data_IF_150395125751
#
_entry.id   IF_150395125751
#
_cell.length_a   1.000
_cell.length_b   1.000
_cell.length_c   1.000
_cell.angle_alpha   90.00
_cell.angle_beta   90.00
_cell.angle_gamma   90.00
#
_symmetry.space_group_name_H-M   'P 1'
#
loop_
_entity.id
_entity.type
_entity.pdbx_description
1 polymer ?
#
# COMPACT_ATOMS: atom_id res chain seq x y z
N UNK A 1 -6.15 -26.03 -3.13
CA UNK A 1 -6.35 -24.91 -2.23
C UNK A 1 -7.38 -23.94 -3.63
N UNK A 2 -8.42 -23.11 -2.39
CA UNK A 2 -9.44 -21.75 -3.26
C UNK A 2 -7.95 -20.41 -3.36
N UNK A 3 -8.11 -20.53 -4.68
CA UNK A 3 -7.30 -19.42 -4.56
C UNK A 3 -8.90 -17.75 -5.10
N UNK A 4 -7.97 -16.60 -3.89
CA UNK A 4 -8.96 -15.68 -4.08
C UNK A 4 -8.61 -14.57 -4.97
N UNK A 5 -9.51 -14.19 -5.98
CA UNK A 5 -9.11 -12.64 -6.80
C UNK A 5 -8.62 -11.85 -5.89
N UNK A 6 -9.57 -11.39 -4.84
CA UNK A 6 -10.05 -10.37 -4.04
C UNK A 6 -8.38 -10.63 -2.95
N UNK A 7 -7.70 -11.64 -2.91
CA UNK A 7 -6.34 -12.04 -2.30
C UNK A 7 -5.50 -11.51 -3.11
N UNK A 8 -5.54 -11.14 -4.98
CA UNK A 8 -4.45 -11.23 -5.75
C UNK A 8 -3.87 -12.58 -5.61
N UNK A 9 -4.88 -14.00 -6.05
CA UNK A 9 -5.09 -15.10 -6.33
C UNK A 9 -3.99 -15.70 -5.46
N UNK A 10 -3.49 -15.07 -3.91
CA UNK A 10 -3.20 -15.51 -2.73
C UNK A 10 -4.09 -16.58 -1.78
N UNK A 11 -3.53 -17.44 -0.94
CA UNK A 11 -4.94 -17.54 -0.06
C UNK A 11 -5.15 -16.78 1.39
N UNK A 12 -6.24 -16.63 1.54
CA UNK A 12 -7.23 -15.69 2.49
C UNK A 12 -6.53 -15.87 3.82
N UNK A 13 -5.69 -14.91 4.93
CA UNK A 13 -5.41 -14.44 6.01
C UNK A 13 -5.87 -15.91 6.87
N UNK A 14 -5.08 -16.56 7.96
CA UNK A 14 -5.46 -17.31 8.69
C UNK A 14 -6.52 -16.39 9.67
N UNK A 15 -6.36 -15.41 9.75
CA UNK A 15 -7.16 -14.29 11.12
C UNK A 15 -8.61 -13.98 10.45
N UNK A 16 -8.13 -14.08 9.10
CA UNK A 16 -9.74 -13.55 8.10
C UNK A 16 -10.60 -15.07 8.34
N UNK A 17 -10.18 -15.76 8.17
CA UNK A 17 -10.87 -17.17 7.80
C UNK A 17 -11.55 -17.12 9.81
N UNK A 18 -11.15 -17.24 10.56
CA UNK A 18 -11.35 -17.36 11.90
C UNK A 18 -12.34 -16.50 12.47
N UNK A 19 -12.25 -15.27 11.53
CA UNK A 19 -13.54 -14.72 11.76
C UNK A 19 -14.61 -14.31 11.14
N UNK A 20 -14.57 -15.14 9.66
CA UNK A 20 -15.89 -15.29 9.14
C UNK A 20 -17.13 -16.02 9.89
N UNK A 21 -16.61 -17.04 10.25
CA UNK A 21 -17.69 -17.47 11.37
C UNK A 21 -17.89 -16.64 12.61
N UNK A 22 -17.53 -15.77 12.69
CA UNK A 22 -18.34 -14.61 14.00
C UNK A 22 -19.50 -13.60 12.62
N UNK A 23 -18.81 -13.03 11.88
CA UNK A 23 -19.34 -12.13 10.69
C UNK A 23 -20.71 -13.06 9.78
N UNK A 24 -20.97 -14.52 10.01
CA UNK A 24 -21.85 -15.33 9.83
C UNK A 24 -22.90 -15.46 10.61
N UNK A 25 -22.39 -14.80 11.62
CA UNK A 25 -23.25 -15.32 12.90
C UNK A 25 -23.76 -13.95 13.41
N UNK A 26 -23.55 -12.56 12.35
CA UNK A 26 -24.19 -11.42 12.61
C UNK A 26 -25.23 -11.00 12.18
N UNK A 27 -26.63 -10.37 12.78
CA UNK A 27 -27.53 -9.76 11.05
C UNK A 27 -27.04 -9.14 10.42
N UNK A 28 -27.84 -9.21 9.11
CA UNK A 28 -27.22 -9.04 7.99
C UNK A 28 -27.56 -7.44 7.89
N UNK A 29 -28.61 -6.90 8.80
CA UNK A 29 -28.77 -5.27 8.88
C UNK A 29 -27.45 -4.67 9.89
N UNK A 30 -27.18 -5.40 10.79
CA UNK A 30 -25.56 -5.23 11.39
C UNK A 30 -24.87 -4.64 10.53
N UNK A 31 -24.21 -6.03 9.84
CA UNK A 31 -23.39 -6.33 8.40
C UNK A 31 -23.33 -4.95 7.75
N UNK A 32 -24.19 -4.66 6.94
CA UNK A 32 -24.24 -3.64 6.02
C UNK A 32 -23.89 -2.00 7.05
N UNK A 33 -24.10 -2.16 8.37
CA UNK A 33 -24.18 -0.92 8.38
C UNK A 33 -22.95 -0.56 9.18
N UNK A 34 -22.42 -1.76 9.55
CA UNK A 34 -20.53 -1.89 10.12
C UNK A 34 -20.00 -1.87 8.39
N UNK A 35 -20.38 -2.19 7.13
CA UNK A 35 -19.38 -2.24 6.01
C UNK A 35 -19.49 -0.93 5.70
N UNK A 36 -20.47 -0.02 5.83
CA UNK A 36 -21.22 1.34 5.05
C UNK A 36 -20.43 2.46 6.02
N UNK A 37 -20.38 2.33 7.33
CA UNK A 37 -18.93 2.63 8.06
C UNK A 37 -17.88 2.75 7.78
N UNK A 38 -16.92 1.14 8.17
CA UNK A 38 -15.89 1.00 7.40
C UNK A 38 -15.53 1.95 5.88
N UNK A 39 -16.39 1.99 5.03
CA UNK A 39 -16.29 2.56 3.45
C UNK A 39 -16.17 4.18 4.14
N UNK A 40 -16.89 4.54 5.15
CA UNK A 40 -16.78 5.71 5.35
C UNK A 40 -15.49 6.11 5.96
N UNK A 41 -14.70 5.13 6.62
CA UNK A 41 -13.49 5.05 7.21
C UNK A 41 -12.29 5.33 6.43
N UNK A 42 -12.60 4.34 5.45
CA UNK A 42 -11.81 4.23 4.61
C UNK A 42 -11.71 5.28 3.53
N UNK A 43 -12.74 6.08 3.23
CA UNK A 43 -12.63 6.99 2.55
C UNK A 43 -12.06 8.22 3.49
N UNK A 44 -11.50 8.17 4.46
CA UNK A 44 -11.16 9.38 5.14
C UNK A 44 -12.27 10.16 6.27
N UNK A 45 -13.56 9.61 5.80
CA UNK A 45 -14.48 10.78 6.58
C UNK A 45 -14.89 10.00 8.07
N UNK A 46 -14.49 10.75 8.79
CA UNK A 46 -14.13 10.36 10.28
C UNK A 46 -14.71 9.67 10.92
N UNK A 47 -14.97 8.42 11.40
CA UNK A 47 -16.17 7.38 11.83
C UNK A 47 -15.40 6.92 13.47
N UNK A 48 -16.45 7.44 14.49
CA UNK A 48 -16.30 7.28 15.79
C UNK A 48 -16.41 5.68 15.67
N UNK A 49 -15.58 5.07 15.08
CA UNK A 49 -15.86 2.84 15.49
C UNK A 49 -14.97 2.91 16.92
N UNK A 50 -14.02 3.86 17.59
CA UNK A 50 -13.49 3.43 18.77
C UNK A 50 -14.45 3.78 19.63
N UNK A 51 -15.64 4.19 19.73
CA UNK A 51 -16.75 4.17 21.05
C UNK A 51 -17.17 2.38 21.06
N UNK A 52 -17.33 1.79 20.63
CA UNK A 52 -18.06 0.25 20.87
C UNK A 52 -16.78 -0.24 21.51
N UNK A 53 -16.66 -0.88 22.69
CA UNK A 53 -15.69 -1.33 23.50
C UNK A 53 -15.93 -3.17 23.37
N UNK A 54 -16.50 -3.71 22.30
CA UNK A 54 -16.57 -5.01 22.12
C UNK A 54 -15.06 -5.80 21.16
N UNK A 55 -14.49 -6.26 21.62
CA UNK A 55 -13.41 -6.56 21.12
C UNK A 55 -13.72 -7.32 19.54
N UNK A 56 -14.56 -7.90 19.74
CA UNK A 56 -15.77 -8.76 18.30
C UNK A 56 -16.09 -7.66 17.59
N UNK A 57 -15.88 -6.75 17.41
CA UNK A 57 -16.63 -5.92 16.36
C UNK A 57 -15.54 -5.15 16.17
N UNK A 58 -14.12 -4.87 16.75
CA UNK A 58 -12.99 -4.54 16.34
C UNK A 58 -12.38 -5.47 14.96
N UNK A 59 -12.28 -6.76 15.28
CA UNK A 59 -11.75 -8.13 14.43
C UNK A 59 -13.14 -8.06 13.62
N UNK A 60 -14.00 -7.48 13.48
CA UNK A 60 -15.54 -7.62 12.61
C UNK A 60 -14.91 -6.70 11.32
N UNK A 61 -14.35 -5.06 11.72
CA UNK A 61 -14.55 -4.24 10.95
C UNK A 61 -12.64 -4.37 10.45
N UNK A 62 -11.95 -4.93 11.57
CA UNK A 62 -10.76 -5.13 10.77
C UNK A 62 -10.79 -6.12 9.46
N UNK A 63 -11.36 -7.13 9.53
CA UNK A 63 -11.99 -8.00 8.57
C UNK A 63 -12.77 -7.39 7.10
N UNK A 64 -13.54 -6.93 7.55
CA UNK A 64 -14.43 -5.82 6.63
C UNK A 64 -13.42 -4.94 5.65
N UNK A 65 -12.70 -3.91 6.41
CA UNK A 65 -11.97 -3.29 6.24
C UNK A 65 -11.16 -4.08 4.77
N UNK A 66 -10.48 -5.15 5.81
CA UNK A 66 -9.37 -5.82 4.42
C UNK A 66 -9.94 -6.33 3.23
N UNK A 67 -11.01 -7.00 3.49
CA UNK A 67 -11.77 -7.32 2.50
C UNK A 67 -12.43 -6.46 1.53
N UNK A 68 -12.32 -5.31 1.86
CA UNK A 68 -13.15 -3.95 0.63
C UNK A 68 -11.46 -3.32 0.33
N UNK A 69 -10.69 -3.21 1.15
CA UNK A 69 -9.31 -2.78 0.40
C UNK A 69 -8.84 -3.54 -0.27
N UNK A 70 -8.80 -4.89 -0.01
CA UNK A 70 -8.19 -5.85 -1.07
C UNK A 70 -8.36 -6.02 -2.44
N UNK A 71 -10.08 -6.28 -2.26
CA UNK A 71 -11.06 -6.11 -3.48
C UNK A 71 -10.82 -4.52 -4.06
N UNK A 72 -10.94 -3.47 -3.82
CA UNK A 72 -10.25 -2.44 -4.34
C UNK A 72 -9.13 -2.44 -5.32
N UNK A 73 -8.02 -2.78 -3.92
CA UNK A 73 -6.83 -3.23 -4.80
C UNK A 73 -6.51 -3.50 -6.00
N UNK A 74 -7.49 -5.00 -5.91
CA UNK A 74 -7.30 -5.74 -7.17
C UNK A 74 -8.27 -5.89 -8.07
N UNK A 75 -9.00 -4.59 -7.94
CA UNK A 75 -10.13 -4.82 -8.85
C UNK A 75 -11.27 -5.28 -9.57
N UNK A 76 -11.83 -5.82 -7.87
CA UNK A 76 -12.26 -7.33 -8.54
C UNK A 76 -14.14 -6.57 -8.56
N UNK A 77 -14.26 -7.53 -9.71
CA UNK A 77 -16.14 -7.22 -9.77
C UNK A 77 -16.69 -7.90 -8.56
N UNK A 78 -18.27 -7.31 -8.54
CA UNK A 78 -19.29 -7.29 -7.32
C UNK A 78 -19.13 -8.79 -7.56
N UNK A 79 -19.51 -9.92 -8.42
CA UNK A 79 -19.84 -11.06 -9.05
C UNK A 79 -18.97 -12.05 -8.47
N UNK A 80 -17.68 -11.70 -8.98
CA UNK A 80 -16.46 -12.84 -8.20
C UNK A 80 -16.17 -12.45 -6.73
N UNK A 81 -16.57 -11.12 -6.56
CA UNK A 81 -16.42 -10.88 -5.28
C UNK A 81 -17.34 -12.19 -3.94
N UNK A 82 -18.75 -11.80 -4.54
CA UNK A 82 -19.71 -12.47 -3.95
C UNK A 82 -19.23 -14.12 -3.63
N UNK A 83 -19.21 -14.47 -4.93
CA UNK A 83 -18.52 -15.92 -5.01
C UNK A 83 -17.46 -16.12 -3.85
N UNK A 84 -16.45 -15.33 -4.24
CA UNK A 84 -15.57 -15.84 -2.81
C UNK A 84 -15.56 -15.48 -1.61
N UNK A 85 -16.62 -14.37 -1.61
CA UNK A 85 -17.03 -14.14 0.03
C UNK A 85 -18.23 -15.43 0.34
N UNK A 86 -19.12 -16.16 -0.81
CA UNK A 86 -19.60 -17.15 -0.49
C UNK A 86 -18.93 -19.08 -0.20
N UNK A 87 -17.78 -18.88 -1.07
CA UNK A 87 -16.58 -19.52 -0.42
C UNK A 87 -15.97 -19.99 0.89
N UNK A 88 -15.79 -18.54 1.35
CA UNK A 88 -15.25 -18.72 2.49
C UNK A 88 -16.37 -18.65 3.61
N UNK A 89 -17.51 -19.06 3.43
CA UNK A 89 -18.30 -19.29 4.38
C UNK A 89 -19.43 -18.11 4.84
N UNK A 90 -19.64 -17.24 3.96
CA UNK A 90 -20.79 -16.44 4.65
C UNK A 90 -22.03 -16.35 3.77
N UNK A 91 -23.11 -16.44 4.44
CA UNK A 91 -24.55 -16.91 3.69
C UNK A 91 -24.60 -15.67 2.44
N UNK A 92 -25.37 -16.19 1.43
CA UNK A 92 -25.59 -15.67 0.17
C UNK A 92 -25.91 -14.25 0.68
N UNK A 93 -26.90 -14.02 1.46
CA UNK A 93 -27.66 -12.44 1.85
C UNK A 93 -26.52 -11.55 1.86
N UNK A 94 -25.48 -12.13 2.73
CA UNK A 94 -24.55 -11.56 3.24
C UNK A 94 -23.81 -11.02 2.65
N UNK A 95 -23.05 -11.65 1.56
CA UNK A 95 -22.14 -11.74 0.22
C UNK A 95 -22.84 -10.74 -1.13
N UNK A 96 -24.50 -11.11 -0.96
CA UNK A 96 -24.99 -9.83 -1.63
C UNK A 96 -24.82 -8.44 -1.56
N UNK A 97 -24.94 -8.30 0.04
CA UNK A 97 -25.31 -7.20 0.50
C UNK A 97 -23.89 -6.51 0.61
N UNK A 98 -23.27 -7.10 0.79
CA UNK A 98 -21.32 -6.37 0.87
C UNK A 98 -21.26 -5.82 -0.35
N UNK A 99 -21.58 -7.35 -1.56
CA UNK A 99 -21.05 -6.34 -2.57
C UNK A 99 -21.84 -5.45 -3.35
N UNK A 100 -23.09 -5.01 -3.73
CA UNK A 100 -23.71 -3.65 -3.27
C UNK A 100 -23.24 -2.75 -2.66
N UNK A 101 -22.99 -2.94 -1.49
CA UNK A 101 -22.05 -1.40 -0.69
C UNK A 101 -21.01 -1.24 -1.26
N UNK A 102 -20.06 -2.28 -1.93
CA UNK A 102 -19.06 -2.18 -2.16
C UNK A 102 -18.97 -1.68 -3.74
N UNK A 103 -20.17 -1.76 -4.55
CA UNK A 103 -19.57 -0.99 -6.26
C UNK A 103 -20.46 0.44 -6.23
N UNK A 104 -20.96 0.50 -4.76
CA UNK A 104 -21.44 1.95 -5.29
C UNK A 104 -20.31 3.15 -4.32
N UNK A 105 -19.31 2.17 -4.01
CA UNK A 105 -18.34 3.22 -3.42
C UNK A 105 -16.84 3.07 -3.92
N UNK A 106 -16.92 1.75 -4.95
CA UNK A 106 -15.44 0.89 -5.40
C UNK A 106 -14.79 2.55 -6.50
N UNK A 107 -15.35 2.96 -7.23
CA UNK A 107 -14.90 4.79 -7.64
C UNK A 107 -14.06 5.22 -7.13
N UNK A 108 -14.80 5.88 -5.43
CA UNK A 108 -13.76 6.83 -4.80
C UNK A 108 -13.35 6.17 -3.62
N UNK A 109 -13.71 4.94 -3.42
CA UNK A 109 -12.40 3.99 -2.59
C UNK A 109 -10.98 3.68 -3.45
N UNK A 110 -11.04 3.24 -4.57
CA UNK A 110 -9.89 2.99 -5.82
C UNK A 110 -9.11 4.72 -5.61
N UNK A 111 -9.68 5.93 -5.66
CA UNK A 111 -9.57 6.91 -6.08
C UNK A 111 -8.56 7.17 -4.78
N UNK A 112 -8.83 7.02 -3.43
CA UNK A 112 -8.57 7.25 -2.36
C UNK A 112 -7.62 6.59 -2.31
N UNK A 113 -7.69 5.31 -2.31
CA UNK A 113 -6.33 3.93 -2.25
C UNK A 113 -5.57 4.17 -2.99
N UNK A 114 -5.27 4.94 -4.05
CA UNK A 114 -4.47 5.34 -4.96
C UNK A 114 -3.84 7.01 -4.82
N UNK A 115 -4.79 7.51 -4.35
CA UNK A 115 -4.32 8.62 -3.82
C UNK A 115 -3.31 8.32 -2.41
N UNK A 116 -3.37 6.85 -1.18
CA UNK A 116 -2.58 7.05 -0.47
C UNK A 116 -1.63 6.03 -0.37
N UNK A 117 -2.09 4.45 -1.78
CA UNK A 117 -0.63 3.74 -2.04
C UNK A 117 0.25 4.26 -2.92
N UNK A 118 0.55 4.89 -3.37
CA UNK A 118 1.42 5.71 -4.56
C UNK A 118 1.96 7.13 -3.90
N UNK A 119 2.73 6.64 -2.42
CA UNK A 119 3.62 7.61 -1.90
C UNK A 119 5.08 6.65 -2.67
N UNK A 120 5.37 6.84 -3.51
CA UNK A 120 6.30 6.47 -4.12
C UNK A 120 7.18 7.64 -3.94
N UNK A 121 8.24 7.97 -3.36
CA UNK A 121 9.34 9.21 -2.86
C UNK A 121 9.26 9.88 -4.27
N UNK A 122 8.91 10.97 -4.77
CA UNK A 122 9.25 11.24 -5.85
C UNK A 122 10.57 12.28 -5.65
N UNK A 123 11.69 11.96 -6.55
CA UNK A 123 12.63 12.47 -6.80
C UNK A 123 12.36 14.11 -7.53
N UNK A 124 12.54 14.94 -6.53
CA UNK A 124 12.39 16.56 -7.08
C UNK A 124 13.29 17.30 -7.91
N UNK A 125 14.25 17.09 -7.54
CA UNK A 125 15.66 17.06 -7.88
C UNK A 125 17.12 16.93 -7.64
N UNK A 126 18.14 16.97 -8.37
CA UNK A 126 19.66 16.12 -7.69
C UNK A 126 20.47 16.92 -8.32
N UNK A 127 21.45 17.58 -6.97
CA UNK A 127 22.85 18.04 -7.08
C UNK A 127 23.66 17.01 -7.11
N UNK A 128 24.91 17.36 -7.72
CA UNK A 128 26.01 16.85 -7.46
C UNK A 128 26.95 17.66 -7.40
N UNK A 129 28.06 17.47 -6.49
CA UNK A 129 29.62 17.92 -6.84
C UNK A 129 30.49 17.04 -6.47
N UNK A 130 31.95 17.06 -6.77
CA UNK A 130 33.37 16.56 -7.08
C UNK A 130 34.17 17.08 -5.93
N UNK A 131 34.33 16.71 -4.86
CA UNK A 131 35.32 17.27 -3.93
C UNK A 131 37.07 16.34 -4.05
N UNK A 132 38.08 16.95 -3.97
CA UNK A 132 39.16 15.97 -4.46
C UNK A 132 40.12 16.51 -3.05
N UNK A 133 40.21 15.33 -2.33
CA UNK A 133 41.21 15.70 -1.41
C UNK A 133 42.42 15.60 -1.63
N UNK A 134 43.08 16.36 -1.21
CA UNK A 134 44.66 16.85 -1.58
C UNK A 134 45.60 15.85 -0.46
N UNK A 135 45.41 16.23 0.86
CA UNK A 135 46.00 15.35 2.06
C UNK A 135 45.32 15.35 3.16
N UNK A 136 45.57 14.42 3.78
CA UNK A 136 44.71 13.88 5.23
C UNK A 136 46.07 13.72 6.22
N UNK A 137 45.43 14.17 7.70
CA UNK A 137 46.04 14.57 8.50
C UNK A 137 46.56 12.98 8.69
N UNK A 138 46.71 11.91 8.54
CA UNK A 138 46.77 10.45 8.25
C UNK A 138 47.76 9.34 7.73
N UNK A 139 47.80 10.56 6.23
CA UNK A 139 48.42 10.21 5.03
C UNK A 139 48.74 10.79 4.61
N UNK A 140 49.73 10.76 3.29
CA UNK A 140 50.47 11.71 3.25
C UNK A 140 50.34 12.16 1.75
N UNK A 141 49.33 10.99 1.19
CA UNK A 141 48.72 11.80 -0.36
C UNK A 141 47.36 10.93 -0.62
N UNK A 142 46.35 11.22 -0.35
CA UNK A 142 45.10 10.47 -0.61
C UNK A 142 44.28 11.74 -1.88
N UNK A 143 45.30 11.09 -2.75
CA UNK A 143 44.46 12.22 -4.12
C UNK A 143 43.61 11.20 -4.65
N UNK A 144 42.54 10.81 -4.11
CA UNK A 144 40.75 10.13 -4.32
C UNK A 144 39.55 11.03 -4.81
N UNK A 145 39.20 11.21 -5.82
CA UNK A 145 38.34 11.79 -6.02
C UNK A 145 36.73 11.46 -5.26
N UNK A 146 36.24 12.38 -4.41
CA UNK A 146 34.72 11.91 -3.47
C UNK A 146 33.44 12.42 -4.20
N UNK A 147 32.65 11.70 -5.02
CA UNK A 147 31.50 12.34 -5.73
C UNK A 147 30.38 12.56 -4.00
N UNK A 148 30.34 13.97 -3.81
CA UNK A 148 28.56 14.25 -3.17
C UNK A 148 27.77 14.22 -4.09
N UNK A 149 26.54 13.94 -3.80
CA UNK A 149 25.17 13.46 -4.54
C UNK A 149 24.10 13.98 -3.08
N UNK A 150 23.23 15.13 -3.99
CA UNK A 150 22.03 15.66 -3.02
C UNK A 150 20.96 15.28 -3.80
N UNK A 151 19.96 14.51 -3.03
CA UNK A 151 18.70 14.22 -3.94
C UNK A 151 17.53 15.05 -3.35
N UNK A 152 16.90 15.56 -3.77
CA UNK A 152 15.76 16.06 -3.22
C UNK A 152 14.44 15.53 -3.36
N UNK A 153 13.72 14.77 -1.84
CA UNK A 153 13.26 13.83 -1.96
C UNK A 153 11.88 14.14 -1.73
N UNK A 154 10.95 13.90 -2.27
CA UNK A 154 9.50 15.25 -1.82
C UNK A 154 8.41 13.36 -1.38
N UNK A 155 7.86 13.32 -0.42
CA UNK A 155 6.92 11.92 0.33
C UNK A 155 5.55 12.22 -0.35
N UNK A 156 5.57 13.14 -0.83
CA UNK A 156 3.94 13.31 -1.34
C UNK A 156 3.94 14.47 -2.75
N UNK A 157 2.86 14.59 -3.51
CA UNK A 157 2.74 15.54 -4.42
C UNK A 157 2.07 17.16 -3.06
N UNK A 158 2.89 18.16 -3.11
CA UNK A 158 2.87 19.43 -2.43
C UNK A 158 3.53 19.28 -1.34
N UNK A 159 4.13 18.53 -0.32
CA UNK A 159 4.73 18.10 0.57
C UNK A 159 6.42 18.65 0.40
N UNK A 160 7.17 19.38 1.14
CA UNK A 160 8.72 19.95 0.93
C UNK A 160 9.20 19.00 0.44
N UNK A 161 9.81 18.88 -0.43
CA UNK A 161 11.19 18.13 -0.47
C UNK A 161 12.36 18.01 0.63
N UNK A 162 12.60 16.70 0.99
CA UNK A 162 13.44 16.49 2.07
C UNK A 162 15.12 16.45 1.21
N UNK A 163 16.12 16.80 2.06
CA UNK A 163 17.56 16.63 0.88
C UNK A 163 18.22 15.26 1.53
N UNK A 164 18.22 14.04 1.13
CA UNK A 164 19.21 13.21 1.21
C UNK A 164 20.51 13.63 0.54
N UNK A 165 21.68 13.74 1.21
CA UNK A 165 23.00 14.16 0.95
C UNK A 165 23.80 12.51 1.08
N UNK A 166 24.47 12.13 0.21
CA UNK A 166 25.22 11.31 0.13
C UNK A 166 26.82 11.27 -0.41
N UNK A 167 27.49 10.81 0.24
CA UNK A 167 29.37 10.79 -0.57
C UNK A 167 29.93 9.36 -1.09
N UNK A 168 30.30 9.12 -1.86
CA UNK A 168 30.90 8.13 -2.43
C UNK A 168 32.19 7.88 -3.40
N UNK A 169 32.97 6.70 -3.04
CA UNK A 169 34.24 7.02 -4.18
C UNK A 169 33.70 7.09 -5.26
N UNK A 170 34.94 7.54 -6.10
CA UNK A 170 34.62 7.07 -7.87
C UNK A 170 34.26 5.34 -7.82
N UNK A 171 34.52 4.42 -7.27
CA UNK A 171 33.91 2.94 -7.35
C UNK A 171 32.66 2.20 -7.03
N UNK A 172 32.13 3.08 -5.79
CA UNK A 172 31.02 3.36 -5.67
C UNK A 172 30.18 4.33 -6.63
N UNK A 173 30.40 4.94 -6.93
CA UNK A 173 30.02 5.85 -7.85
C UNK A 173 29.59 5.08 -9.50
N UNK A 174 30.42 4.32 -9.61
CA UNK A 174 30.63 3.88 -10.80
C UNK A 174 29.18 2.71 -10.75
N UNK A 175 29.12 1.82 -9.69
CA UNK A 175 28.46 0.48 -9.21
C UNK A 175 27.55 1.46 -9.28
N UNK A 176 26.89 2.57 -8.43
CA UNK A 176 25.54 3.05 -8.51
C UNK A 176 25.10 3.13 -10.03
N UNK A 177 25.71 3.57 -10.60
CA UNK A 177 25.50 3.83 -12.61
C UNK A 177 25.11 3.09 -13.02
N UNK A 178 26.14 1.78 -13.07
CA UNK A 178 25.50 0.53 -12.97
C UNK A 178 24.15 0.04 -12.78
N UNK A 179 24.20 -0.18 -11.90
CA UNK A 179 22.56 -0.38 -11.29
C UNK A 179 21.40 0.45 -11.62
N UNK A 180 21.54 1.60 -11.56
CA UNK A 180 20.61 2.38 -12.09
C UNK A 180 20.39 2.04 -13.80
N UNK A 181 21.25 2.25 -14.51
CA UNK A 181 20.98 1.56 -15.55
C UNK A 181 20.75 0.57 -15.87
N UNK A 182 20.31 -0.87 -15.41
CA UNK A 182 19.95 -1.91 -15.75
C UNK A 182 18.50 -2.01 -14.92
N UNK A 183 18.03 -1.60 -13.52
CA UNK A 183 17.03 -0.51 -13.38
C UNK A 183 16.08 0.20 -13.71
N UNK A 184 16.82 0.82 -15.03
CA UNK A 184 16.18 1.69 -16.45
C UNK A 184 15.84 0.69 -17.53
N UNK A 185 16.43 -0.22 -17.75
CA UNK A 185 16.57 -1.38 -18.37
C UNK A 185 14.99 -1.95 -18.12
N UNK A 186 15.44 -2.39 -17.21
CA UNK A 186 13.96 -3.46 -16.70
C UNK A 186 12.71 -2.77 -16.73
N UNK A 187 12.73 -1.51 -15.75
CA UNK A 187 11.47 -0.91 -15.92
C UNK A 187 11.06 -0.48 -16.96
N UNK A 188 12.11 -0.26 -18.45
CA UNK A 188 12.14 -0.26 -20.23
C UNK A 188 11.12 -1.22 -20.48
N UNK A 189 11.12 -2.29 -19.99
CA UNK A 189 11.00 -3.85 -20.91
C UNK A 189 9.64 -4.16 -19.69
N UNK A 190 8.97 -3.44 -19.31
CA UNK A 190 7.93 -3.68 -18.08
C UNK A 190 6.78 -2.91 -19.12
N UNK A 191 6.67 -1.59 -19.61
CA UNK A 191 5.76 -0.65 -20.22
C UNK A 191 5.70 -1.24 -21.98
#
# INVERSE_FOLDING_TARGET
MPRFRFCGDLDCPDWVLAEISTLAKMSSVKLRLLCSQVLKELLGQGTDVSKDPSGDVKATVAVLSFILSSAAKHSVDGESLSSELQQLGLPKEHAASLCRCYEEKQIPLQKHLRVCSLRTNRLAGVGWRVDYTLSSSLLQSVEEPMVHLRLEVAAAPGTPAQPVAMSLSADKFQVLLAELKQAQTLMSSLG
#
